data_IF_938108674663
#
_entry.id   IF_938108674663
#
_cell.length_a   1.000
_cell.length_b   1.000
_cell.length_c   1.000
_cell.angle_alpha   90.00
_cell.angle_beta   90.00
_cell.angle_gamma   90.00
#
_symmetry.space_group_name_H-M   'P 1'
#
loop_
_entity.id
_entity.type
_entity.pdbx_description
1 polymer ?
#
# COMPACT_ATOMS: atom_id res chain seq x y z
N UNK A 1 7.02 3.35 16.19
CA UNK A 1 6.63 3.78 14.70
C UNK A 1 5.34 3.88 14.64
N UNK A 2 4.99 5.11 14.82
CA UNK A 2 3.19 5.51 14.21
C UNK A 2 3.12 5.01 12.21
N UNK A 3 2.39 4.52 11.89
CA UNK A 3 1.98 4.20 10.67
C UNK A 3 1.85 5.74 9.57
N UNK A 4 2.43 6.56 10.53
CA UNK A 4 1.79 8.22 9.84
C UNK A 4 3.85 8.11 9.59
N UNK A 5 5.07 7.93 10.74
CA UNK A 5 6.22 7.68 10.61
C UNK A 5 6.66 6.50 9.53
N UNK A 6 6.15 5.46 9.30
CA UNK A 6 6.26 4.78 8.26
C UNK A 6 6.27 5.26 6.95
N UNK A 7 5.30 5.95 6.70
CA UNK A 7 5.05 6.93 5.79
C UNK A 7 6.48 8.04 5.06
N UNK A 8 6.42 8.98 6.05
CA UNK A 8 7.38 9.73 5.97
C UNK A 8 8.63 8.68 5.95
N UNK A 9 9.17 8.11 6.73
CA UNK A 9 10.42 7.27 5.89
C UNK A 9 9.96 7.11 5.04
N UNK A 10 9.22 6.16 4.26
CA UNK A 10 9.29 5.68 2.81
C UNK A 10 9.35 7.13 1.71
N UNK A 11 8.90 8.49 1.88
CA UNK A 11 8.87 9.34 1.22
C UNK A 11 10.28 9.60 1.56
N UNK A 12 10.49 9.91 2.32
CA UNK A 12 11.95 10.56 2.44
C UNK A 12 13.34 10.22 2.47
N UNK A 13 13.64 9.10 2.62
CA UNK A 13 14.48 7.78 3.22
C UNK A 13 14.51 7.10 2.41
N UNK A 14 13.58 6.72 1.76
CA UNK A 14 13.34 5.25 0.84
C UNK A 14 14.75 4.63 0.57
N UNK A 15 16.09 4.99 0.27
CA UNK A 15 16.90 4.05 0.27
C UNK A 15 17.71 3.68 1.65
N UNK A 16 17.20 4.05 2.53
CA UNK A 16 17.85 3.08 3.66
C UNK A 16 16.66 2.30 4.07
N UNK A 17 15.40 1.95 3.39
CA UNK A 17 14.38 1.18 4.12
C UNK A 17 13.82 0.38 3.03
N UNK A 18 14.27 0.33 1.73
CA UNK A 18 14.19 -0.33 0.16
C UNK A 18 15.12 -0.08 -0.23
N UNK A 19 15.82 -1.67 -0.31
CA UNK A 19 17.40 -1.50 -1.15
C UNK A 19 17.28 -1.76 -2.71
N UNK A 20 16.06 -2.16 -2.80
CA UNK A 20 16.18 -1.89 -4.57
C UNK A 20 15.43 -1.19 -5.26
N UNK A 21 14.37 -0.15 -4.27
CA UNK A 21 13.41 1.08 -4.67
C UNK A 21 12.09 -0.05 -5.63
N UNK A 22 11.96 -1.60 -5.21
CA UNK A 22 10.88 -2.10 -6.40
C UNK A 22 9.78 -1.53 -5.57
N UNK A 23 8.18 -1.98 -6.18
CA UNK A 23 7.13 -2.22 -5.20
C UNK A 23 7.06 -2.72 -4.23
N UNK A 24 7.61 -4.21 -5.11
CA UNK A 24 7.13 -5.51 -4.32
C UNK A 24 7.69 -5.76 -2.77
N UNK A 25 9.14 -4.35 -2.84
CA UNK A 25 10.31 -4.19 -1.73
C UNK A 25 9.59 -3.81 -0.74
N UNK A 26 8.38 -2.65 -1.15
CA UNK A 26 7.67 -1.84 -0.42
C UNK A 26 6.52 -2.78 0.14
N UNK A 27 5.63 -3.18 -0.55
CA UNK A 27 5.07 -3.94 -0.09
C UNK A 27 5.15 -5.07 1.38
N UNK A 28 6.46 -5.67 1.22
CA UNK A 28 6.73 -6.53 1.67
C UNK A 28 7.23 -6.15 3.24
N UNK A 29 8.02 -4.61 2.88
CA UNK A 29 8.24 -3.78 4.17
C UNK A 29 6.87 -3.05 4.79
N UNK A 30 6.04 -2.53 4.35
CA UNK A 30 4.58 -2.77 4.86
C UNK A 30 3.91 -3.90 5.45
N UNK A 31 4.22 -4.49 4.78
CA UNK A 31 3.18 -5.91 5.28
C UNK A 31 4.17 -6.48 7.20
N UNK A 32 5.46 -6.43 6.71
CA UNK A 32 6.31 -6.73 7.85
C UNK A 32 6.11 -6.12 9.12
N UNK A 33 5.89 -4.69 8.54
CA UNK A 33 5.47 -3.84 9.61
C UNK A 33 3.98 -3.51 10.00
N UNK A 34 2.96 -4.30 9.75
CA UNK A 34 1.79 -4.76 10.07
C UNK A 34 2.16 -5.51 10.83
N UNK A 35 2.64 -6.83 10.70
CA UNK A 35 2.71 -8.29 11.25
C UNK A 35 3.43 -7.96 12.55
N UNK A 36 4.50 -7.44 12.75
CA UNK A 36 4.87 -7.31 13.79
C UNK A 36 4.25 -6.36 14.93
N UNK A 37 3.38 -5.34 14.42
CA UNK A 37 2.46 -4.44 15.19
C UNK A 37 0.92 -5.85 15.31
N UNK A 38 1.09 -7.21 15.51
CA UNK A 38 -0.34 -7.54 15.17
C UNK A 38 -1.29 -7.58 14.13
N UNK A 39 -0.98 -7.11 13.28
CA UNK A 39 -2.03 -6.58 11.91
C UNK A 39 -2.78 -5.98 12.53
N UNK A 40 -2.73 -4.60 13.52
CA UNK A 40 -3.49 -3.35 13.88
C UNK A 40 -3.16 -2.03 13.20
N UNK A 41 -2.41 -1.65 13.01
CA UNK A 41 -1.67 -0.53 11.88
C UNK A 41 -2.71 -0.08 10.83
N UNK A 42 -2.57 -2.01 10.05
CA UNK A 42 -3.49 -1.74 8.36
C UNK A 42 -5.02 -2.33 8.59
N UNK A 43 -5.61 -2.49 10.14
CA UNK A 43 -6.83 -3.16 10.26
C UNK A 43 -8.19 -2.31 9.55
N UNK A 44 -8.44 -2.82 8.16
CA UNK A 44 -9.57 -2.18 7.74
C UNK A 44 -9.01 -1.43 6.53
N UNK A 45 -7.89 -1.75 6.09
CA UNK A 45 -6.83 -0.78 5.09
C UNK A 45 -7.54 -1.46 3.74
N UNK A 46 -7.76 -2.66 3.49
CA UNK A 46 -8.03 -3.67 2.51
C UNK A 46 -9.51 -2.94 2.24
N UNK A 47 -10.68 -2.79 2.67
CA UNK A 47 -11.57 -2.97 2.68
C UNK A 47 -12.16 -1.38 2.56
N UNK A 48 -11.40 -0.75 2.56
CA UNK A 48 -11.48 0.67 2.99
C UNK A 48 -10.95 1.03 1.37
N UNK A 49 -9.54 1.01 0.84
CA UNK A 49 -9.02 0.65 -0.45
C UNK A 49 -9.89 -0.18 -1.50
N UNK A 50 -10.65 -1.28 -1.26
CA UNK A 50 -11.17 -1.47 -2.47
C UNK A 50 -12.49 -0.96 -2.35
N UNK A 51 -13.06 -0.32 -1.73
CA UNK A 51 -13.94 0.76 -1.90
C UNK A 51 -13.87 1.98 -2.13
N UNK A 52 -12.80 2.70 -2.17
CA UNK A 52 -12.05 3.70 -3.12
C UNK A 52 -11.45 3.62 -4.37
N UNK A 53 -10.55 2.87 -4.42
CA UNK A 53 -10.50 2.44 -5.88
C UNK A 53 -11.49 1.96 -6.68
N UNK A 54 -12.07 0.82 -6.10
CA UNK A 54 -12.96 -0.15 -7.28
C UNK A 54 -15.16 0.26 -7.02
N UNK A 55 -15.19 1.18 -6.05
CA UNK A 55 -16.08 1.22 -5.61
C UNK A 55 -17.23 0.33 -4.90
N UNK A 56 -16.26 -0.98 -4.55
CA UNK A 56 -16.83 -1.99 -4.02
C UNK A 56 -15.80 -2.50 -3.35
N UNK A 57 -16.52 -3.89 -2.60
CA UNK A 57 -14.69 -4.59 -1.58
C UNK A 57 -14.74 -5.63 -2.48
N UNK A 58 -13.74 -5.81 -2.36
CA UNK A 58 -12.58 -6.98 -3.53
C UNK A 58 -11.89 -8.03 -2.42
N UNK A 59 -11.92 -9.26 -3.11
CA UNK A 59 -10.99 -10.02 -2.31
C UNK A 59 -9.26 -10.15 -2.57
N UNK A 60 -9.13 -9.11 -3.84
CA UNK A 60 -7.70 -8.92 -4.59
C UNK A 60 -7.30 -8.25 -3.50
N UNK A 61 -5.71 -8.77 -2.98
CA UNK A 61 -5.15 -8.19 -2.11
C UNK A 61 -4.83 -6.71 -2.39
N UNK A 62 -4.80 -6.26 -1.03
CA UNK A 62 -4.62 -4.41 -1.07
C UNK A 62 -3.16 -3.81 -2.25
N UNK A 63 -2.31 -4.77 -2.33
CA UNK A 63 -1.07 -4.36 -2.96
C UNK A 63 -1.44 -5.17 -3.88
N UNK A 64 -2.18 -5.52 -5.11
CA UNK A 64 -2.92 -5.57 -6.32
C UNK A 64 -3.80 -3.88 -6.59
N UNK A 65 -4.56 -4.35 -5.26
CA UNK A 65 -5.39 -3.05 -5.71
C UNK A 65 -4.58 -1.59 -6.09
N UNK A 66 -3.37 -1.46 -5.14
CA UNK A 66 -2.85 -0.09 -5.67
C UNK A 66 -1.65 -0.48 -6.70
N UNK A 67 -1.22 -1.62 -7.28
CA UNK A 67 -0.81 -1.76 -8.86
C UNK A 67 -1.51 -1.12 -9.81
N UNK A 68 -2.53 -1.93 -9.87
CA UNK A 68 -3.49 -1.57 -10.44
C UNK A 68 -3.92 -0.22 -10.98
N UNK A 69 -4.06 0.46 -9.91
CA UNK A 69 -3.75 2.15 -10.40
C UNK A 69 -2.92 2.02 -11.95
N UNK A 70 -1.89 1.73 -11.66
CA UNK A 70 -1.09 1.99 -12.87
C UNK A 70 -1.31 1.15 -14.03
N UNK A 71 -0.83 0.05 -13.58
CA UNK A 71 -1.08 -1.41 -14.11
C UNK A 71 -2.06 -2.49 -14.32
N UNK A 72 -3.18 -2.08 -15.37
CA UNK A 72 -4.33 -2.72 -15.21
C UNK A 72 -4.07 -4.25 -15.58
N UNK A 73 -3.15 -4.67 -15.84
CA UNK A 73 -2.97 -6.15 -16.07
C UNK A 73 -3.08 -6.66 -14.83
N UNK A 74 -2.26 -6.33 -13.56
CA UNK A 74 -2.47 -6.54 -12.07
C UNK A 74 -3.77 -6.48 -11.22
N UNK A 75 -4.70 -6.30 -11.77
CA UNK A 75 -6.11 -5.83 -11.15
C UNK A 75 -6.89 -7.13 -10.63
N UNK A 76 -6.58 -8.02 -11.35
CA UNK A 76 -7.28 -9.28 -10.89
C UNK A 76 -6.09 -10.21 -9.87
N UNK A 77 -5.28 -9.77 -9.78
CA UNK A 77 -3.72 -10.49 -9.08
C UNK A 77 -3.51 -11.40 -8.77
N UNK A 78 -3.89 -11.93 -10.30
CA UNK A 78 -3.14 -13.33 -10.99
C UNK A 78 -1.60 -13.33 -11.53
N UNK A 79 -1.11 -12.19 -11.45
CA UNK A 79 0.20 -12.14 -12.28
C UNK A 79 0.79 -11.36 -11.11
N UNK A 80 2.15 -11.51 -10.79
CA UNK A 80 3.34 -11.13 -10.23
C UNK A 80 3.84 -10.00 -10.02
N UNK A 81 4.45 -8.88 -9.66
CA UNK A 81 4.47 -7.70 -9.32
C UNK A 81 6.16 -7.55 -10.14
N UNK A 82 6.91 -8.83 -11.07
CA UNK A 82 7.97 -8.86 -11.76
C UNK A 82 7.30 -8.51 -13.05
N UNK A 83 6.27 -8.13 -13.07
CA UNK A 83 5.41 -7.40 -14.73
C UNK A 83 5.36 -6.28 -14.37
N UNK A 84 5.00 -5.24 -13.20
CA UNK A 84 5.27 -3.92 -13.16
C UNK A 84 6.62 -2.98 -13.74
N UNK A 85 6.48 -2.53 -14.65
CA UNK A 85 7.49 -1.89 -15.26
C UNK A 85 8.58 -0.99 -14.15
N UNK A 86 9.74 -1.26 -14.41
CA UNK A 86 10.83 -0.24 -13.61
C UNK A 86 10.50 1.08 -13.63
N UNK A 87 9.73 1.67 -14.63
CA UNK A 87 9.53 3.48 -14.23
C UNK A 87 8.62 3.66 -13.55
N UNK A 88 7.44 2.71 -13.31
CA UNK A 88 6.03 2.23 -12.73
C UNK A 88 6.29 2.50 -11.30
N UNK A 89 7.73 1.56 -10.64
CA UNK A 89 8.01 1.11 -9.34
C UNK A 89 7.81 2.54 -8.10
N UNK A 90 8.24 3.69 -8.51
CA UNK A 90 8.87 4.58 -8.01
C UNK A 90 7.24 5.48 -7.79
N UNK A 91 6.47 5.36 -8.84
CA UNK A 91 4.70 6.09 -8.96
C UNK A 91 4.19 5.03 -7.87
N UNK A 92 4.00 3.78 -8.05
CA UNK A 92 3.41 2.84 -7.37
C UNK A 92 3.76 3.16 -5.75
N UNK A 93 5.10 2.99 -5.11
CA UNK A 93 5.54 3.58 -3.89
C UNK A 93 5.13 4.78 -3.77
N UNK A 94 4.85 6.00 -4.24
CA UNK A 94 4.46 7.09 -3.90
C UNK A 94 2.73 7.14 -3.45
N UNK A 95 1.89 6.81 -4.46
CA UNK A 95 0.40 6.13 -4.95
C UNK A 95 0.61 5.42 -3.36
N UNK A 96 1.33 3.92 -3.18
CA UNK A 96 0.83 3.66 -2.04
C UNK A 96 1.18 4.43 -0.32
N UNK A 97 2.52 5.34 -0.08
CA UNK A 97 2.57 6.04 1.11
C UNK A 97 1.31 6.86 1.36
N UNK A 98 1.04 7.66 0.07
CA UNK A 98 -0.08 8.87 0.05
C UNK A 98 -1.33 7.79 0.30
N UNK A 99 -2.00 6.83 -0.19
CA UNK A 99 -3.06 6.09 0.07
C UNK A 99 -2.99 5.48 1.60
N UNK A 100 -1.82 5.21 2.07
CA UNK A 100 -1.74 4.66 3.86
C UNK A 100 -1.92 6.14 4.60
N UNK A 101 -1.05 7.44 3.91
CA UNK A 101 -1.37 8.44 4.84
C UNK A 101 -2.82 8.94 4.86
N UNK A 102 -3.47 8.82 3.48
CA UNK A 102 -4.84 9.19 3.62
C UNK A 102 -6.03 8.10 4.52
N UNK A 103 -5.48 7.12 4.53
CA UNK A 103 -6.47 5.79 5.43
C UNK A 103 -6.35 6.46 6.93
N UNK A 104 -4.71 6.84 7.24
CA UNK A 104 -4.43 7.14 8.76
C UNK A 104 -5.62 8.56 9.07
N UNK A 105 -5.72 9.21 7.59
CA UNK A 105 -6.21 10.25 8.35
C UNK A 105 -7.85 10.20 7.96
N UNK A 106 -8.63 9.62 7.10
CA UNK A 106 -10.04 8.72 7.40
C UNK A 106 -10.37 8.15 8.47
N UNK A 107 -9.59 7.12 9.12
CA UNK A 107 -9.66 6.56 10.15
C UNK A 107 -9.46 7.66 11.58
N UNK A 108 -8.38 8.18 11.37
CA UNK A 108 -9.02 9.19 12.55
C UNK A 108 -9.88 9.99 13.00
N UNK A 109 -10.75 10.46 11.49
CA UNK A 109 -12.11 10.97 11.52
C UNK A 109 -13.60 9.92 12.25
N UNK A 110 -13.17 9.04 12.47
CA UNK A 110 -14.44 8.41 13.24
C UNK A 110 -14.95 7.48 12.21
N UNK A 111 -13.96 6.22 12.36
CA UNK A 111 -15.03 4.92 11.67
C UNK A 111 -16.13 4.79 12.55
N UNK A 112 -17.24 4.76 12.42
CA UNK A 112 -18.79 3.98 12.62
C UNK A 112 -19.05 3.30 11.73
N UNK A 113 -18.63 1.94 12.21
CA UNK A 113 -18.42 0.71 11.15
C UNK A 113 -18.59 -0.54 11.78
#
# INVERSE_FOLDING_TARGET
MALSELCFHLQERRGMYLPDGRYASAVAFVEGYNTALGGASLRGFQQWLSKRVYGRDSGVHWSYIVASIRVNELRDGGMGFDRIPPDQDEILINDLVELIAEFVTWSARGFDG
#
